data_IF_263117664295
#
_entry.id   IF_263117664295
#
_cell.length_a   1.000
_cell.length_b   1.000
_cell.length_c   1.000
_cell.angle_alpha   90.00
_cell.angle_beta   90.00
_cell.angle_gamma   90.00
#
_symmetry.space_group_name_H-M   'P 1'
#
loop_
_entity.id
_entity.type
_entity.pdbx_description
1 polymer ?
#
# COMPACT_ATOMS: atom_id res chain seq x y z
N UNK A 1 -8.26 33.97 3.05
CA UNK A 1 -7.81 34.68 2.00
C UNK A 1 -6.26 34.42 2.24
N UNK A 2 -5.66 33.98 3.01
CA UNK A 2 -4.30 33.99 3.42
C UNK A 2 -3.76 32.54 3.44
N UNK A 3 -4.43 31.50 3.23
CA UNK A 3 -4.15 30.18 4.00
C UNK A 3 -3.68 29.61 2.24
N UNK A 4 -4.47 29.95 1.15
CA UNK A 4 -3.76 29.33 0.03
C UNK A 4 -2.22 30.35 -0.36
N UNK A 5 -2.28 31.04 0.06
CA UNK A 5 -0.93 31.81 -0.53
C UNK A 5 0.38 31.23 0.12
N UNK A 6 0.04 30.72 1.62
CA UNK A 6 1.41 30.33 1.95
C UNK A 6 2.02 28.90 1.22
N UNK A 7 0.63 27.84 1.39
CA UNK A 7 0.88 26.62 0.36
C UNK A 7 1.01 26.64 -0.64
N UNK A 8 1.46 27.91 -1.93
CA UNK A 8 1.23 27.91 -3.13
C UNK A 8 3.32 28.07 -3.06
N UNK A 9 3.45 29.18 -1.87
CA UNK A 9 5.02 29.24 -2.06
C UNK A 9 5.74 28.08 -1.46
N UNK A 10 5.23 27.20 -0.72
CA UNK A 10 6.42 26.27 -0.17
C UNK A 10 6.66 25.29 -1.39
N UNK A 11 5.10 25.21 -2.28
CA UNK A 11 5.54 24.11 -3.51
C UNK A 11 6.71 24.86 -4.41
N UNK A 12 6.98 26.00 -4.43
CA UNK A 12 7.45 26.66 -5.79
C UNK A 12 9.21 26.55 -5.41
N UNK A 13 9.73 26.77 -4.10
CA UNK A 13 11.09 26.39 -3.14
C UNK A 13 11.94 25.38 -3.44
N UNK A 14 10.78 23.88 -3.27
CA UNK A 14 11.62 22.72 -3.98
C UNK A 14 11.81 21.92 -4.68
N UNK A 15 11.23 23.25 -6.02
CA UNK A 15 11.51 22.21 -7.73
C UNK A 15 12.79 23.06 -8.30
N UNK A 16 13.26 23.98 -7.60
CA UNK A 16 14.71 24.73 -7.73
C UNK A 16 15.77 24.43 -7.37
N UNK A 17 15.94 23.37 -6.92
CA UNK A 17 16.84 22.84 -6.53
C UNK A 17 17.45 21.20 -6.80
N UNK A 18 16.63 20.75 -7.75
CA UNK A 18 17.18 19.78 -8.47
C UNK A 18 17.84 19.76 -9.85
N UNK A 19 17.46 21.07 -10.38
CA UNK A 19 18.37 21.13 -12.04
C UNK A 19 19.97 21.67 -12.24
N UNK A 20 20.38 21.04 -10.86
CA UNK A 20 21.94 22.29 -10.85
C UNK A 20 23.39 21.00 -10.57
N UNK A 21 22.96 19.59 -11.19
CA UNK A 21 23.80 18.87 -11.12
C UNK A 21 24.42 18.49 -12.17
N UNK A 22 23.95 18.33 -14.09
CA UNK A 22 24.11 17.81 -15.09
C UNK A 22 24.84 18.59 -15.53
N UNK A 23 25.99 18.84 -15.75
CA UNK A 23 27.00 19.94 -16.22
C UNK A 23 28.87 20.08 -17.10
N UNK A 24 29.14 19.23 -16.07
CA UNK A 24 30.44 19.40 -15.68
C UNK A 24 31.32 17.77 -16.24
N UNK A 25 31.53 17.76 -17.14
CA UNK A 25 32.08 16.11 -17.71
C UNK A 25 32.66 16.06 -19.02
N UNK A 26 32.98 17.44 -19.58
CA UNK A 26 33.99 17.60 -21.38
C UNK A 26 35.21 18.24 -20.41
N UNK A 27 35.81 17.76 -21.40
CA UNK A 27 37.56 18.14 -21.27
C UNK A 27 38.81 17.43 -20.25
N UNK A 28 39.45 16.42 -21.66
CA UNK A 28 41.13 16.71 -22.50
C UNK A 28 41.66 15.56 -22.32
N UNK A 29 41.89 15.14 -23.76
CA UNK A 29 42.62 14.29 -24.10
C UNK A 29 44.48 14.88 -24.36
N UNK A 30 45.32 14.09 -23.17
CA UNK A 30 46.62 14.43 -23.82
C UNK A 30 46.99 12.60 -23.64
N UNK A 31 47.57 12.28 -24.71
CA UNK A 31 48.47 11.48 -24.88
C UNK A 31 49.94 11.30 -24.18
N UNK A 32 50.36 10.04 -23.56
CA UNK A 32 51.82 10.19 -23.66
C UNK A 32 51.95 8.51 -24.17
N UNK A 33 52.85 8.16 -25.00
CA UNK A 33 53.56 6.50 -25.81
C UNK A 33 54.33 6.17 -24.44
N UNK A 34 54.39 4.70 -25.36
CA UNK A 34 55.54 4.01 -24.34
C UNK A 34 55.32 2.85 -23.60
N UNK A 35 55.12 1.38 -24.34
CA UNK A 35 54.99 0.39 -23.45
C UNK A 35 54.96 -0.69 -24.53
N UNK A 36 55.71 -1.66 -24.75
CA UNK A 36 55.95 -2.81 -25.61
C UNK A 36 55.16 -4.05 -25.16
N UNK A 37 54.96 -4.88 -25.92
CA UNK A 37 53.86 -6.23 -25.61
C UNK A 37 52.67 -6.54 -25.90
N UNK A 38 53.45 -6.83 -27.72
CA UNK A 38 52.60 -7.01 -28.56
C UNK A 38 52.92 -8.73 -28.47
N UNK A 39 51.75 -9.58 -27.47
CA UNK A 39 51.66 -10.80 -27.83
C UNK A 39 50.04 -11.61 -26.90
N UNK A 40 49.39 -10.68 -26.42
CA UNK A 40 48.57 -11.51 -25.43
C UNK A 40 47.19 -10.62 -25.82
N UNK A 41 46.92 -9.95 -27.32
CA UNK A 41 45.59 -9.24 -27.93
C UNK A 41 44.72 -10.00 -28.27
N UNK A 42 44.90 -11.04 -28.94
CA UNK A 42 43.87 -12.35 -29.59
C UNK A 42 43.08 -13.26 -29.46
N UNK A 43 43.26 -13.37 -27.90
CA UNK A 43 42.20 -14.98 -27.65
C UNK A 43 41.35 -14.19 -26.24
N UNK A 44 40.46 -13.14 -26.22
CA UNK A 44 39.63 -12.71 -25.56
C UNK A 44 38.42 -12.17 -26.26
N UNK A 45 38.13 -12.84 -27.57
CA UNK A 45 36.89 -11.89 -27.96
C UNK A 45 35.53 -13.55 -28.27
N UNK A 46 35.47 -13.95 -27.17
CA UNK A 46 34.89 -14.60 -27.14
C UNK A 46 33.60 -14.63 -26.10
N UNK A 47 32.82 -14.29 -27.18
CA UNK A 47 31.43 -14.30 -26.90
C UNK A 47 30.93 -13.70 -25.77
N UNK A 48 30.75 -12.42 -25.31
CA UNK A 48 29.54 -12.09 -24.53
C UNK A 48 28.42 -11.72 -24.87
N UNK A 49 27.72 -12.91 -25.41
CA UNK A 49 26.23 -12.49 -25.55
C UNK A 49 25.70 -11.86 -24.80
N UNK A 50 25.04 -10.49 -24.96
CA UNK A 50 24.41 -9.57 -24.55
C UNK A 50 23.11 -10.12 -24.36
N UNK A 51 22.53 -10.81 -23.18
CA UNK A 51 21.58 -11.32 -23.11
C UNK A 51 20.34 -10.55 -22.66
N UNK A 52 19.23 -9.57 -23.46
CA UNK A 52 18.26 -8.82 -23.81
C UNK A 52 17.41 -9.40 -22.68
N UNK A 53 17.63 -9.40 -21.22
CA UNK A 53 16.57 -10.10 -20.12
C UNK A 53 15.26 -9.44 -20.30
N UNK A 54 15.33 -8.03 -20.68
CA UNK A 54 13.91 -7.49 -20.69
C UNK A 54 13.89 -6.38 -22.21
N UNK A 55 12.58 -6.13 -22.77
CA UNK A 55 12.49 -5.38 -23.39
C UNK A 55 11.16 -4.76 -23.22
N UNK A 56 11.28 -3.10 -22.99
CA UNK A 56 10.38 -2.60 -22.56
C UNK A 56 8.76 -2.11 -23.91
N UNK A 57 7.69 -2.59 -23.64
CA UNK A 57 6.83 -2.39 -24.85
C UNK A 57 7.02 -0.61 -25.31
N UNK A 58 6.60 -1.26 -26.81
CA UNK A 58 6.75 0.00 -27.41
C UNK A 58 5.60 0.59 -27.62
N UNK A 59 5.05 1.83 -27.42
CA UNK A 59 3.75 2.43 -27.62
C UNK A 59 3.53 2.83 -28.70
N UNK A 60 2.32 2.09 -29.53
CA UNK A 60 1.95 2.59 -31.04
C UNK A 60 1.75 4.42 -30.88
N UNK A 61 2.83 5.13 -32.42
CA UNK A 61 2.62 5.85 -32.40
C UNK A 61 1.45 6.85 -32.51
N UNK A 62 0.23 6.08 -33.15
CA UNK A 62 -1.14 6.19 -33.05
C UNK A 62 -1.92 5.89 -32.32
N UNK A 63 -0.99 6.07 -30.85
CA UNK A 63 -2.13 6.15 -30.01
C UNK A 63 -1.63 6.98 -29.00
N UNK A 64 -2.21 8.35 -29.34
CA UNK A 64 -2.00 9.86 -28.47
C UNK A 64 -2.65 10.00 -27.08
N UNK A 65 -4.27 9.29 -27.05
CA UNK A 65 -4.40 9.57 -25.64
C UNK A 65 -3.91 9.32 -24.52
N UNK A 66 -3.62 10.29 -23.25
CA UNK A 66 -2.85 9.15 -22.62
C UNK A 66 -3.56 8.27 -21.53
N UNK A 67 -4.77 8.01 -21.89
CA UNK A 67 -5.49 7.41 -20.83
C UNK A 67 -5.13 5.62 -21.65
N UNK A 68 -5.56 6.05 -23.06
CA UNK A 68 -5.17 4.61 -23.44
C UNK A 68 -3.80 4.08 -23.46
N UNK A 69 -2.93 5.36 -23.57
CA UNK A 69 -1.65 4.81 -23.55
C UNK A 69 -0.97 4.00 -22.25
N UNK A 70 -1.62 4.48 -21.36
CA UNK A 70 -1.11 3.95 -19.82
C UNK A 70 -2.03 2.38 -19.86
N UNK A 71 -3.37 2.39 -20.28
CA UNK A 71 -3.59 0.67 -20.53
C UNK A 71 -2.84 0.08 -21.33
N UNK A 72 -2.51 0.26 -22.64
CA UNK A 72 -1.54 -0.20 -23.21
C UNK A 72 -0.57 -0.75 -22.39
N UNK A 73 0.14 0.07 -21.64
CA UNK A 73 1.83 0.27 -20.92
C UNK A 73 1.56 -1.03 -20.19
N UNK A 74 0.65 -0.74 -19.19
CA UNK A 74 0.47 -1.88 -17.91
C UNK A 74 0.21 -3.38 -18.79
N UNK A 75 -1.19 -3.24 -19.52
CA UNK A 75 -1.16 -5.05 -20.19
C UNK A 75 0.12 -5.68 -21.07
N UNK A 76 0.62 -4.63 -21.53
CA UNK A 76 1.96 -4.99 -22.50
C UNK A 76 3.46 -4.93 -21.61
N UNK A 77 3.24 -4.63 -20.66
CA UNK A 77 4.45 -4.64 -19.54
C UNK A 77 5.64 -5.27 -19.56
N UNK A 78 4.74 -6.77 -19.43
CA UNK A 78 5.64 -8.08 -18.76
C UNK A 78 5.61 -8.38 -20.60
N UNK A 79 5.34 -8.38 -21.49
CA UNK A 79 5.92 -8.96 -22.62
C UNK A 79 7.15 -9.19 -23.13
N UNK A 80 7.86 -8.61 -23.14
CA UNK A 80 9.32 -8.99 -23.40
C UNK A 80 10.06 -9.54 -22.21
N UNK A 81 9.21 -9.75 -21.04
CA UNK A 81 10.66 -10.40 -19.87
C UNK A 81 10.62 -11.59 -19.91
N UNK A 82 12.18 -12.15 -19.77
CA UNK A 82 12.22 -13.52 -19.82
C UNK A 82 12.58 -14.07 -18.37
N UNK A 83 12.16 -15.40 -18.38
CA UNK A 83 11.61 -15.99 -17.12
C UNK A 83 12.28 -17.43 -16.86
N UNK A 84 12.98 -17.50 -17.82
CA UNK A 84 14.05 -18.70 -18.05
C UNK A 84 15.36 -18.49 -17.01
N UNK A 85 16.21 -17.04 -17.21
CA UNK A 85 17.24 -16.91 -16.09
C UNK A 85 16.78 -16.42 -14.65
N UNK A 86 17.39 -17.39 -13.78
CA UNK A 86 17.19 -17.57 -12.34
C UNK A 86 17.65 -16.57 -11.95
N UNK A 87 18.96 -16.08 -12.60
CA UNK A 87 19.42 -14.95 -11.89
C UNK A 87 19.07 -13.17 -12.14
N UNK A 88 18.49 -13.28 -13.34
CA UNK A 88 18.09 -12.42 -13.64
C UNK A 88 16.52 -11.68 -12.49
N UNK A 89 15.83 -12.85 -12.46
CA UNK A 89 14.45 -13.32 -11.79
C UNK A 89 15.11 -12.65 -10.56
N UNK A 90 15.99 -13.30 -9.61
CA UNK A 90 16.14 -12.92 -8.20
C UNK A 90 17.12 -11.84 -8.39
N UNK A 91 17.21 -11.09 -9.55
CA UNK A 91 17.60 -9.64 -9.22
C UNK A 91 17.28 -8.60 -8.75
N UNK A 92 17.92 -7.54 -8.32
CA UNK A 92 17.56 -6.29 -8.00
C UNK A 92 16.70 -5.22 -9.53
N UNK A 93 16.97 -5.65 -10.43
CA UNK A 93 16.85 -5.31 -11.95
C UNK A 93 14.97 -5.63 -12.19
N UNK A 94 14.82 -6.98 -11.74
CA UNK A 94 13.60 -7.36 -11.35
C UNK A 94 12.77 -7.00 -10.36
N UNK A 95 13.30 -6.92 -9.16
CA UNK A 95 12.46 -6.15 -8.23
C UNK A 95 12.29 -4.59 -8.32
N UNK A 96 13.10 -3.91 -9.17
CA UNK A 96 12.83 -2.37 -9.65
C UNK A 96 11.80 -2.59 -10.59
N UNK A 97 11.90 -3.35 -11.76
CA UNK A 97 10.36 -3.71 -12.83
C UNK A 97 9.52 -3.81 -12.12
N UNK A 98 9.30 -4.66 -10.53
CA UNK A 98 8.05 -4.62 -10.36
C UNK A 98 7.37 -3.65 -9.54
N UNK A 99 8.39 -2.71 -9.11
CA UNK A 99 7.98 -1.26 -8.62
C UNK A 99 7.53 -0.60 -9.73
N UNK A 100 8.18 -0.65 -10.58
CA UNK A 100 8.12 0.54 -11.75
C UNK A 100 6.28 0.07 -12.40
N UNK A 101 6.07 -1.56 -12.28
CA UNK A 101 4.76 -2.06 -12.85
C UNK A 101 3.90 -1.71 -11.87
N UNK A 102 4.09 -1.21 -10.56
CA UNK A 102 2.83 -1.07 -9.65
C UNK A 102 2.99 0.17 -9.84
N UNK A 103 3.74 1.57 -10.00
CA UNK A 103 3.67 2.49 -9.67
C UNK A 103 2.71 3.13 -11.17
N UNK A 104 2.99 2.65 -12.31
CA UNK A 104 2.04 2.69 -13.51
C UNK A 104 1.07 2.02 -13.63
N UNK A 105 0.40 1.83 -12.29
CA UNK A 105 -1.15 0.69 -12.62
C UNK A 105 -1.99 2.25 -11.50
N UNK A 106 -1.05 3.25 -11.07
CA UNK A 106 -1.73 4.59 -10.55
C UNK A 106 -2.28 4.94 -11.60
N UNK A 107 -2.17 5.44 -12.81
CA UNK A 107 -2.57 5.81 -14.46
C UNK A 107 -3.48 4.92 -14.58
N UNK A 108 -4.00 3.70 -14.42
CA UNK A 108 -5.36 3.37 -14.99
C UNK A 108 -6.35 3.16 -13.58
N UNK A 109 -7.77 2.95 -14.21
CA UNK A 109 -8.70 2.28 -13.58
C UNK A 109 -8.19 1.08 -12.79
N UNK A 110 -8.64 1.23 -11.48
CA UNK A 110 -8.66 -0.42 -10.77
C UNK A 110 -8.53 -1.26 -11.47
N UNK A 111 -10.02 -1.65 -11.94
CA UNK A 111 -10.02 -2.92 -12.44
C UNK A 111 -9.40 -3.30 -14.27
N UNK A 112 -8.59 -2.49 -14.42
CA UNK A 112 -7.49 -2.68 -15.68
C UNK A 112 -6.67 -2.46 -14.97
N UNK A 113 -5.83 -1.75 -13.60
CA UNK A 113 -4.59 -2.41 -12.80
C UNK A 113 -4.88 -4.46 -12.47
N UNK A 114 -5.93 -4.36 -11.51
CA UNK A 114 -6.10 -5.81 -11.11
C UNK A 114 -5.97 -6.73 -12.29
N UNK A 115 -6.99 -6.51 -13.70
CA UNK A 115 -6.78 -7.03 -14.71
C UNK A 115 -5.21 -7.62 -14.99
N UNK A 116 -4.14 -6.02 -15.05
CA UNK A 116 -2.58 -6.33 -15.58
C UNK A 116 -2.04 -7.02 -14.69
N UNK A 117 -2.07 -6.77 -13.03
CA UNK A 117 -1.68 -7.93 -12.52
C UNK A 117 -1.96 -9.41 -12.23
N UNK A 118 -2.99 -9.80 -12.50
CA UNK A 118 -3.68 -11.40 -13.08
C UNK A 118 -2.78 -11.83 -14.10
N UNK A 119 -2.74 -10.39 -15.21
CA UNK A 119 -1.71 -11.00 -16.71
C UNK A 119 -0.48 -11.50 -16.19
N UNK A 120 0.12 -10.36 -15.40
CA UNK A 120 1.43 -11.19 -14.71
C UNK A 120 1.46 -11.84 -14.57
N UNK A 121 0.88 -12.32 -13.39
CA UNK A 121 1.11 -13.55 -12.70
C UNK A 121 0.90 -14.52 -13.77
N UNK A 122 -0.55 -14.92 -14.38
CA UNK A 122 0.03 -16.01 -15.32
C UNK A 122 0.90 -16.10 -16.11
N UNK A 123 1.24 -15.05 -16.87
CA UNK A 123 2.90 -14.98 -17.38
C UNK A 123 4.09 -15.38 -17.02
N UNK A 124 3.87 -15.01 -15.79
CA UNK A 124 5.18 -15.66 -14.78
C UNK A 124 5.25 -17.56 -14.12
N UNK A 125 3.49 -17.95 -14.44
CA UNK A 125 3.50 -18.90 -14.01
C UNK A 125 4.37 -20.47 -15.23
N UNK A 126 4.82 -19.76 -16.42
CA UNK A 126 5.54 -20.73 -17.10
C UNK A 126 6.59 -20.68 -16.80
N UNK A 127 7.38 -20.08 -15.54
CA UNK A 127 8.34 -20.59 -15.11
C UNK A 127 8.02 -20.71 -13.18
N UNK A 128 9.10 -22.25 -12.71
CA UNK A 128 8.41 -21.88 -11.16
C UNK A 128 9.20 -21.31 -10.24
N UNK A 129 10.75 -20.64 -10.43
CA UNK A 129 11.16 -19.88 -9.98
C UNK A 129 10.79 -18.27 -10.30
N UNK A 130 10.40 -17.70 -11.54
CA UNK A 130 9.47 -17.13 -12.00
C UNK A 130 8.61 -16.33 -10.82
N UNK A 131 7.74 -17.68 -11.17
CA UNK A 131 6.39 -17.48 -10.20
C UNK A 131 5.94 -16.83 -9.01
N UNK A 132 7.38 -17.91 -8.09
CA UNK A 132 7.29 -18.07 -6.78
C UNK A 132 7.98 -16.59 -6.36
N UNK A 133 8.64 -16.09 -7.18
CA UNK A 133 9.48 -14.92 -6.88
C UNK A 133 8.49 -13.41 -7.18
N UNK A 134 7.58 -13.89 -7.64
CA UNK A 134 6.50 -12.75 -8.38
C UNK A 134 5.85 -13.07 -6.96
N UNK A 135 5.04 -14.22 -6.47
CA UNK A 135 4.66 -13.89 -5.62
C UNK A 135 5.10 -13.79 -4.14
N UNK A 136 6.39 -13.38 -4.21
CA UNK A 136 7.01 -12.93 -2.85
C UNK A 136 6.99 -11.36 -2.88
N UNK A 137 7.26 -11.32 -4.41
CA UNK A 137 7.37 -9.68 -4.38
C UNK A 137 5.83 -8.75 -4.01
N UNK A 138 5.05 -9.67 -4.60
CA UNK A 138 3.18 -9.19 -4.13
C UNK A 138 3.02 -8.96 -2.86
N UNK A 139 3.56 -9.97 -1.98
CA UNK A 139 3.29 -9.74 -0.50
C UNK A 139 4.83 -8.63 -0.19
N UNK A 140 5.50 -8.45 -0.53
CA UNK A 140 6.45 -7.64 0.26
C UNK A 140 5.90 -6.05 -0.29
N UNK A 141 5.39 -5.98 -1.08
CA UNK A 141 4.75 -4.74 -1.89
C UNK A 141 3.51 -4.46 -1.48
N UNK A 142 2.91 -5.43 -1.99
CA UNK A 142 0.97 -5.08 -1.99
C UNK A 142 0.34 -5.92 -0.81
N UNK A 143 1.25 -6.14 -0.02
CA UNK A 143 0.57 -6.42 1.27
C UNK A 143 1.51 -5.58 2.71
N UNK A 144 2.68 -5.90 2.71
CA UNK A 144 3.33 -5.86 4.11
C UNK A 144 2.60 -4.39 4.61
N UNK A 145 2.24 -4.08 5.87
CA UNK A 145 1.99 -3.04 6.29
C UNK A 145 2.60 -1.94 6.34
N UNK A 146 4.30 -1.92 6.44
CA UNK A 146 5.18 -0.78 6.10
C UNK A 146 5.46 -0.37 4.83
N UNK A 147 4.99 -1.52 3.82
CA UNK A 147 5.29 -1.10 2.34
C UNK A 147 4.28 0.28 1.55
N UNK A 148 4.76 1.30 1.59
CA UNK A 148 4.54 2.88 1.01
C UNK A 148 3.17 2.10 -0.27
N UNK A 149 3.66 0.69 -0.51
CA UNK A 149 2.75 0.74 -2.49
C UNK A 149 1.70 -0.14 -1.76
N UNK A 150 1.57 -0.75 -0.54
CA UNK A 150 0.49 -1.35 0.03
C UNK A 150 -0.64 -1.04 -0.69
N UNK A 151 -1.41 -2.30 -1.25
CA UNK A 151 -2.95 -1.75 -2.14
C UNK A 151 -3.30 -3.41 -2.27
N UNK A 152 -4.55 -3.36 -1.09
CA UNK A 152 -5.43 -4.68 -0.92
C UNK A 152 -6.12 -5.44 -1.99
N UNK A 153 -6.45 -4.29 -2.77
CA UNK A 153 -7.40 -4.47 -4.38
C UNK A 153 -6.40 -5.41 -5.23
N UNK A 154 -4.92 -5.12 -5.50
CA UNK A 154 -3.86 -5.26 -6.10
C UNK A 154 -3.66 -6.68 -5.61
N UNK A 155 -3.24 -6.88 -4.07
CA UNK A 155 -3.29 -8.29 -3.67
C UNK A 155 -3.97 -9.22 -3.70
N UNK A 156 -5.43 -8.84 -3.68
CA UNK A 156 -6.43 -9.47 -4.11
C UNK A 156 -6.53 -10.27 -5.56
N UNK A 157 -5.94 -9.40 -6.59
CA UNK A 157 -5.47 -10.19 -7.78
C UNK A 157 -4.16 -11.41 -7.66
N UNK A 158 -3.08 -11.26 -6.59
CA UNK A 158 -2.16 -12.12 -6.71
C UNK A 158 -2.63 -13.30 -6.19
N UNK A 159 -3.31 -12.89 -5.26
CA UNK A 159 -3.81 -14.16 -4.37
C UNK A 159 -5.23 -15.02 -4.64
N UNK A 160 -5.51 -14.42 -5.65
CA UNK A 160 -6.82 -15.48 -6.30
C UNK A 160 -6.11 -15.84 -7.45
N UNK A 161 -5.26 -15.59 -8.31
CA UNK A 161 -3.99 -16.55 -8.99
C UNK A 161 -3.06 -16.89 -8.51
N UNK A 162 -2.79 -16.99 -7.46
CA UNK A 162 -2.15 -17.70 -6.51
C UNK A 162 -3.25 -19.77 -6.11
N UNK A 163 -4.44 -19.06 -5.73
CA UNK A 163 -5.01 -20.08 -5.41
C UNK A 163 -5.22 -20.98 -7.03
N UNK A 164 -5.33 -20.35 -8.23
CA UNK A 164 -5.43 -21.25 -9.10
C UNK A 164 -4.67 -21.97 -9.68
N UNK A 165 -3.33 -21.53 -9.40
CA UNK A 165 -2.08 -22.28 -9.99
C UNK A 165 -1.64 -23.54 -9.46
N UNK A 166 -1.09 -23.99 -10.61
CA UNK A 166 -0.52 -25.51 -10.45
C UNK A 166 0.75 -25.44 -9.82
N UNK A 167 0.94 -24.41 -9.89
CA UNK A 167 2.58 -24.23 -9.52
C UNK A 167 2.73 -24.12 -7.84
N UNK A 168 1.94 -23.78 -7.43
CA UNK A 168 1.96 -24.01 -6.25
C UNK A 168 1.55 -25.25 -5.13
N UNK A 169 1.79 -26.31 -4.30
CA UNK A 169 1.86 -27.12 -3.48
C UNK A 169 0.52 -26.60 -2.93
N UNK A 170 -0.19 -27.68 -2.22
CA UNK A 170 -1.75 -27.58 -1.62
C UNK A 170 -0.89 -26.74 -0.16
N UNK A 171 0.02 -27.21 0.27
CA UNK A 171 0.39 -26.27 1.71
C UNK A 171 1.03 -25.11 1.58
N UNK A 172 1.25 -24.24 0.29
CA UNK A 172 2.06 -23.21 0.07
C UNK A 172 0.88 -22.03 -0.07
N UNK A 173 -0.56 -22.82 -0.63
CA UNK A 173 -1.54 -22.02 -0.70
C UNK A 173 -2.39 -21.88 0.60
N UNK A 174 -2.59 -22.95 1.22
CA UNK A 174 -2.68 -22.07 2.58
C UNK A 174 -2.77 -20.88 3.35
N UNK A 175 -1.67 -20.04 3.27
CA UNK A 175 -1.32 -18.95 3.67
C UNK A 175 -2.30 -17.82 2.76
N UNK A 176 -1.94 -18.36 1.62
CA UNK A 176 -2.79 -17.18 0.18
C UNK A 176 -4.44 -17.17 0.98
N UNK A 177 -4.60 -18.31 0.50
CA UNK A 177 -6.31 -19.07 1.24
C UNK A 177 -6.61 -17.72 2.35
N UNK A 178 -5.77 -18.05 3.53
CA UNK A 178 -6.51 -17.07 4.80
C UNK A 178 -6.10 -15.50 4.42
N UNK A 179 -5.21 -15.32 3.71
CA UNK A 179 -5.26 -13.90 3.32
C UNK A 179 -5.91 -13.02 2.91
N UNK A 180 -6.57 -14.08 1.63
CA UNK A 180 -7.97 -13.84 0.82
C UNK A 180 -9.07 -13.70 1.60
N UNK A 181 -9.08 -14.82 2.20
CA UNK A 181 -10.06 -15.00 3.06
C UNK A 181 -10.57 -13.55 4.49
N UNK A 182 -8.98 -13.09 5.00
CA UNK A 182 -8.86 -11.59 5.82
C UNK A 182 -9.68 -10.62 5.19
N UNK A 183 -8.74 -10.41 3.75
CA UNK A 183 -9.05 -9.38 3.00
C UNK A 183 -10.28 -9.10 2.36
N UNK A 184 -11.19 -10.03 2.26
CA UNK A 184 -12.41 -9.95 1.65
C UNK A 184 -13.67 -9.80 3.22
N UNK A 185 -13.32 -9.66 4.43
CA UNK A 185 -14.28 -8.87 5.07
C UNK A 185 -13.77 -6.99 5.26
N UNK A 186 -14.70 -7.09 5.89
CA UNK A 186 -14.88 -5.29 5.88
C UNK A 186 -14.37 -4.39 4.31
N UNK A 187 -14.84 -4.93 3.37
CA UNK A 187 -13.99 -3.86 2.12
C UNK A 187 -15.61 -2.99 2.01
N UNK A 188 -14.77 -2.17 1.52
CA UNK A 188 -15.51 -0.57 1.26
C UNK A 188 -16.89 -0.96 0.52
N UNK A 189 -17.97 -0.18 0.85
CA UNK A 189 -19.70 -0.80 0.72
C UNK A 189 -20.25 -1.83 1.65
N UNK A 190 -19.41 -2.52 2.21
CA UNK A 190 -19.67 -3.84 3.04
C UNK A 190 -20.21 -3.52 3.98
N UNK A 191 -21.44 -3.79 5.17
CA UNK A 191 -22.12 -3.35 6.70
C UNK A 191 -20.72 -4.29 7.33
N UNK A 192 -19.82 -3.24 8.22
CA UNK A 192 -18.66 -3.76 9.17
C UNK A 192 -19.17 -4.29 10.14
N UNK A 193 -18.46 -5.44 10.49
CA UNK A 193 -18.52 -6.77 11.61
C UNK A 193 -19.05 -5.70 13.14
N UNK A 194 -19.51 -6.53 13.48
CA UNK A 194 -20.39 -5.47 14.93
C UNK A 194 -19.70 -6.79 15.88
N UNK A 195 -19.18 -6.01 17.06
CA UNK A 195 -18.78 -6.22 18.06
C UNK A 195 -19.14 -5.31 19.51
N UNK A 196 -18.95 -5.71 20.53
CA UNK A 196 -18.97 -5.19 22.28
C UNK A 196 -17.98 -4.48 22.61
N UNK A 197 -18.22 -3.32 22.98
CA UNK A 197 -17.01 -3.24 23.77
C UNK A 197 -17.47 -2.76 25.27
N UNK A 198 -16.82 -2.29 25.91
CA UNK A 198 -16.40 -1.98 27.62
C UNK A 198 -15.55 -0.42 27.62
N UNK A 199 -16.28 0.59 28.01
CA UNK A 199 -15.37 1.86 28.50
C UNK A 199 -14.84 1.98 29.82
N UNK A 200 -13.69 2.53 29.73
CA UNK A 200 -13.42 2.53 31.13
C UNK A 200 -14.19 2.84 32.69
N UNK A 201 -15.28 3.36 32.04
CA UNK A 201 -16.14 3.46 33.18
C UNK A 201 -17.14 2.08 33.22
N UNK A 202 -16.59 1.38 32.47
CA UNK A 202 -17.38 0.40 32.71
C UNK A 202 -18.99 -0.09 31.65
N UNK A 203 -19.05 1.13 31.49
CA UNK A 203 -20.27 1.37 30.13
C UNK A 203 -20.08 -0.04 28.83
N UNK A 204 -20.93 -1.13 28.81
CA UNK A 204 -20.83 -1.54 27.78
C UNK A 204 -21.77 -1.13 26.78
N UNK A 205 -21.39 -1.34 25.57
CA UNK A 205 -22.12 -0.67 24.28
C UNK A 205 -21.37 -2.02 22.88
N UNK A 206 -22.42 -1.31 21.37
CA UNK A 206 -22.16 -1.99 20.76
C UNK A 206 -21.57 -1.30 19.95
N UNK A 207 -20.45 -1.26 18.76
CA UNK A 207 -20.02 -0.20 17.82
C UNK A 207 -22.04 -0.11 16.55
N UNK A 208 -22.67 -0.80 16.43
CA UNK A 208 -23.83 -0.82 15.60
C UNK A 208 -24.69 0.03 16.39
N UNK A 209 -24.30 0.49 17.68
CA UNK A 209 -25.89 1.38 18.50
C UNK A 209 -25.20 2.85 18.57
N UNK A 210 -23.61 3.43 17.93
CA UNK A 210 -23.02 4.56 17.86
C UNK A 210 -23.94 5.08 16.68
N UNK A 211 -24.45 6.52 17.17
CA UNK A 211 -25.25 6.96 16.12
C UNK A 211 -24.59 8.09 15.72
N UNK A 212 -23.79 8.18 14.55
CA UNK A 212 -23.02 9.82 14.13
C UNK A 212 -23.35 9.56 12.50
N UNK A 213 -22.96 10.71 11.59
CA UNK A 213 -22.81 10.74 10.27
C UNK A 213 -21.57 9.62 9.73
N UNK A 214 -20.54 9.92 10.21
CA UNK A 214 -19.32 9.20 10.48
C UNK A 214 -18.92 8.63 11.62
N UNK A 215 -18.56 7.03 11.21
CA UNK A 215 -17.64 6.76 12.85
C UNK A 215 -16.21 5.95 12.31
N UNK A 216 -15.38 6.59 12.45
CA UNK A 216 -13.97 6.34 12.98
C UNK A 216 -13.66 5.04 13.79
N UNK A 217 -13.07 4.22 13.65
CA UNK A 217 -13.11 3.18 14.14
C UNK A 217 -11.44 3.25 14.39
N UNK A 218 -10.63 3.18 15.11
CA UNK A 218 -9.18 3.29 15.29
C UNK A 218 -8.84 1.91 16.70
N UNK A 219 -8.47 1.08 15.94
CA UNK A 219 -8.00 -0.15 16.74
C UNK A 219 -6.28 0.24 17.29
N UNK A 220 -6.41 0.13 17.80
CA UNK A 220 -4.90 0.61 18.28
C UNK A 220 -4.39 -0.77 19.95
N UNK A 221 -2.80 -0.06 19.84
CA UNK A 221 -2.28 -0.75 21.21
C UNK A 221 -1.66 0.55 22.19
N UNK A 222 -1.50 0.29 23.61
CA UNK A 222 -1.28 1.36 24.65
C UNK A 222 0.21 1.40 24.11
N UNK A 223 1.33 0.92 24.69
CA UNK A 223 2.43 0.88 23.72
C UNK A 223 3.01 1.00 22.44
N UNK A 224 1.97 2.02 21.66
CA UNK A 224 2.27 2.15 20.07
C UNK A 224 2.55 3.17 19.34
N UNK A 225 4.03 3.68 19.19
CA UNK A 225 4.59 4.95 19.40
C UNK A 225 3.62 5.81 17.86
N UNK A 226 3.27 4.46 17.03
CA UNK A 226 2.77 5.22 15.62
C UNK A 226 1.09 5.37 15.69
N UNK A 227 0.70 4.91 16.62
CA UNK A 227 -0.74 5.54 17.80
C UNK A 227 -0.52 6.86 18.03
N UNK A 228 0.01 6.90 18.69
CA UNK A 228 0.56 8.12 19.40
C UNK A 228 0.98 9.35 18.45
N UNK A 229 1.62 9.06 17.43
CA UNK A 229 2.12 9.94 16.13
C UNK A 229 0.46 9.69 15.37
N UNK A 230 -0.25 9.37 14.87
CA UNK A 230 -1.82 9.34 14.33
C UNK A 230 -2.77 10.25 15.40
N UNK A 231 -2.35 9.66 16.75
CA UNK A 231 -3.20 10.50 17.82
C UNK A 231 -2.77 12.18 17.67
N UNK A 232 -1.70 12.88 17.70
CA UNK A 232 -1.05 14.03 17.85
C UNK A 232 -1.74 14.42 16.57
N UNK A 233 -1.56 14.27 15.90
CA UNK A 233 -1.90 14.63 13.94
C UNK A 233 -3.22 14.94 13.71
N UNK A 234 -3.96 13.89 14.40
CA UNK A 234 -5.71 13.96 14.30
C UNK A 234 -5.79 15.22 15.28
N UNK A 235 -5.23 15.42 16.43
CA UNK A 235 -5.67 16.95 17.02
C UNK A 235 -5.21 18.03 16.28
N UNK A 236 -4.24 17.77 15.49
CA UNK A 236 -3.83 19.42 15.06
C UNK A 236 -4.76 19.31 13.72
N UNK A 237 -5.43 18.96 13.43
CA UNK A 237 -6.41 19.25 12.19
C UNK A 237 -8.08 19.51 12.97
N UNK A 238 -7.92 21.26 12.31
CA UNK A 238 -8.73 21.34 12.70
C UNK A 238 -10.04 20.90 12.51
N UNK A 239 -10.62 20.85 11.82
CA UNK A 239 -11.48 20.49 10.97
C UNK A 239 -12.38 18.99 11.34
N UNK A 240 -11.12 18.16 11.85
CA UNK A 240 -11.22 17.22 12.80
C UNK A 240 -11.84 17.08 14.14
N UNK A 241 -11.39 18.13 14.77
CA UNK A 241 -11.49 17.99 16.16
C UNK A 241 -13.36 18.90 15.81
N UNK A 242 -13.58 19.60 15.74
CA UNK A 242 -14.63 20.07 15.06
C UNK A 242 -15.73 19.46 14.85
N UNK A 243 -15.57 18.54 13.66
CA UNK A 243 -16.44 17.42 13.48
C UNK A 243 -16.52 16.22 14.84
N UNK A 244 -15.64 16.27 15.67
CA UNK A 244 -15.74 15.05 16.52
C UNK A 244 -16.76 15.90 17.81
N UNK A 245 -16.26 17.37 18.10
CA UNK A 245 -17.13 18.13 18.86
C UNK A 245 -18.40 18.22 18.61
N UNK A 246 -19.26 18.64 17.14
CA UNK A 246 -20.38 18.43 16.78
C UNK A 246 -20.86 17.35 16.37
N UNK A 247 -20.16 16.52 16.92
CA UNK A 247 -20.99 14.36 16.56
C UNK A 247 -21.37 14.10 15.52
N UNK A 248 -20.95 15.03 14.43
CA UNK A 248 -20.94 14.37 12.84
C UNK A 248 -19.25 13.42 12.60
N UNK A 249 -18.48 13.35 13.25
CA UNK A 249 -17.66 12.26 13.71
C UNK A 249 -17.73 11.77 15.07
N UNK A 250 -17.70 10.07 15.20
CA UNK A 250 -17.92 9.69 16.32
C UNK A 250 -16.51 8.63 16.30
N UNK A 251 -15.57 8.58 17.27
CA UNK A 251 -14.11 8.53 17.07
C UNK A 251 -14.80 7.03 18.06
N UNK A 252 -14.23 5.97 17.88
CA UNK A 252 -14.38 4.50 18.35
C UNK A 252 -12.91 4.41 18.70
N UNK A 253 -12.07 4.43 19.54
CA UNK A 253 -10.44 3.45 19.80
C UNK A 253 -10.87 2.13 20.89
N UNK A 254 -10.45 1.47 20.17
CA UNK A 254 -10.72 0.06 20.35
C UNK A 254 -9.31 -0.51 20.50
N UNK A 255 -9.11 -1.07 21.76
CA UNK A 255 -8.41 -1.86 22.27
C UNK A 255 -8.84 -3.79 21.86
N UNK A 256 -8.00 -4.56 21.00
CA UNK A 256 -8.47 -5.58 20.75
C UNK A 256 -7.76 -7.09 21.50
N UNK A 257 -6.93 -6.50 22.38
CA UNK A 257 -6.00 -7.65 23.15
C UNK A 257 -6.40 -7.54 24.96
N UNK A 258 -5.97 -8.59 25.40
CA UNK A 258 -5.89 -8.99 26.78
C UNK A 258 -5.75 -8.35 27.61
N UNK A 259 -4.47 -7.11 27.50
CA UNK A 259 -4.27 -6.65 29.10
C UNK A 259 -5.04 -5.73 29.61
N UNK A 260 -6.12 -5.81 30.26
CA UNK A 260 -6.92 -4.91 30.62
C UNK A 260 -6.08 -3.96 31.27
N UNK A 261 -5.45 -4.08 32.08
CA UNK A 261 -4.57 -2.71 33.69
C UNK A 261 -4.06 -1.97 32.76
N UNK A 262 -3.05 -2.67 31.79
CA UNK A 262 -2.46 -1.37 30.50
C UNK A 262 -3.20 -0.63 30.10
N UNK A 263 -4.29 -1.27 29.38
CA UNK A 263 -5.33 -0.05 28.55
C UNK A 263 -6.07 0.70 29.57
N UNK A 264 -6.76 0.23 30.45
CA UNK A 264 -6.79 1.15 31.25
C UNK A 264 -6.18 2.10 31.93
N UNK A 265 -4.77 2.05 32.18
CA UNK A 265 -3.99 2.70 33.17
C UNK A 265 -3.16 3.99 31.38
N UNK A 266 -3.56 3.63 30.48
CA UNK A 266 -3.16 4.72 29.00
C UNK A 266 -4.43 5.25 28.69
N UNK A 267 -5.50 4.59 28.29
CA UNK A 267 -6.76 5.35 27.89
C UNK A 267 -7.54 6.76 28.66
N UNK A 268 -6.86 6.92 29.08
CA UNK A 268 -7.00 8.00 30.50
C UNK A 268 -6.23 9.54 29.57
N UNK A 269 -5.37 8.87 28.86
CA UNK A 269 -3.82 9.99 28.28
C UNK A 269 -4.62 9.94 26.70
N UNK A 270 -5.92 9.46 26.19
CA UNK A 270 -6.60 9.15 24.89
C UNK A 270 -7.12 10.83 24.42
N UNK A 271 -7.17 11.44 23.21
CA UNK A 271 -8.12 12.41 22.79
C UNK A 271 -9.16 12.48 23.56
N UNK A 272 -9.31 14.04 23.55
CA UNK A 272 -10.54 13.86 24.36
C UNK A 272 -11.80 13.99 23.46
N UNK A 273 -13.40 13.87 24.05
CA UNK A 273 -14.60 13.07 22.50
C UNK A 273 -14.15 11.96 21.99
N UNK A 274 -12.80 10.91 22.00
CA UNK A 274 -12.78 10.05 21.74
C UNK A 274 -13.79 9.05 22.42
N UNK A 275 -14.61 7.81 22.06
CA UNK A 275 -14.84 6.89 23.05
C UNK A 275 -13.59 5.47 22.64
N UNK A 276 -13.57 5.42 24.01
CA UNK A 276 -12.48 4.66 24.33
C UNK A 276 -13.19 3.38 24.57
N UNK A 277 -12.90 2.47 24.31
CA UNK A 277 -13.29 1.27 24.46
C UNK A 277 -12.46 -0.06 24.46
N UNK A 278 -12.47 -1.04 25.34
CA UNK A 278 -11.60 -2.52 25.60
C UNK A 278 -12.57 -3.49 24.70
N UNK A 279 -12.18 -4.50 23.84
CA UNK A 279 -12.89 -5.58 23.67
C UNK A 279 -12.61 -6.61 24.26
N UNK A 280 -13.50 -6.32 25.09
CA UNK A 280 -13.42 -7.51 26.47
C UNK A 280 -14.13 -8.67 26.05
N UNK A 281 -14.96 -9.23 24.80
CA UNK A 281 -15.52 -10.17 24.53
C UNK A 281 -14.45 -11.32 23.51
N UNK A 282 -13.01 -10.56 23.11
CA UNK A 282 -12.21 -10.69 22.67
C UNK A 282 -12.76 -11.36 21.49
N UNK A 283 -13.85 -11.13 20.80
CA UNK A 283 -14.56 -11.84 19.44
C UNK A 283 -13.71 -10.99 18.42
N UNK A 284 -13.43 -9.63 18.66
CA UNK A 284 -12.56 -9.33 17.07
C UNK A 284 -11.20 -9.99 16.97
N UNK A 285 -10.72 -10.64 18.08
CA UNK A 285 -9.59 -11.49 18.09
C UNK A 285 -9.68 -12.52 17.63
N UNK A 286 -10.25 -13.64 18.60
CA UNK A 286 -10.64 -15.02 18.68
C UNK A 286 -11.68 -15.38 17.14
N UNK A 287 -12.20 -14.69 16.70
CA UNK A 287 -13.58 -14.78 15.67
C UNK A 287 -12.35 -14.08 14.53
N UNK A 288 -11.88 -13.48 14.34
CA UNK A 288 -10.94 -12.38 12.88
C UNK A 288 -11.68 -11.75 13.00
N UNK A 289 -12.48 -10.75 13.98
CA UNK A 289 -13.44 -10.15 12.58
C UNK A 289 -13.00 -8.53 11.82
N UNK A 290 -11.83 -8.41 11.80
CA UNK A 290 -11.36 -7.43 11.83
C UNK A 290 -10.07 -7.97 11.37
N UNK A 291 -8.99 -7.47 9.95
CA UNK A 291 -7.53 -8.18 9.53
C UNK A 291 -7.28 -6.86 10.71
N UNK A 292 -6.17 -6.96 11.50
CA UNK A 292 -5.65 -6.12 12.12
C UNK A 292 -4.31 -6.92 12.47
N UNK A 293 -3.55 -6.10 11.15
CA UNK A 293 -2.26 -6.70 10.86
C UNK A 293 -0.90 -5.31 11.90
N UNK A 294 -1.32 -4.66 11.81
CA UNK A 294 -0.16 -3.60 12.48
C UNK A 294 -1.35 -2.60 13.53
N UNK A 295 -1.06 -1.86 14.37
CA UNK A 295 -1.54 -0.77 15.04
C UNK A 295 -0.76 0.61 14.58
N UNK A 296 -1.44 1.83 13.97
CA UNK A 296 -2.99 1.79 14.46
C UNK A 296 -3.54 1.02 12.97
N UNK A 297 -4.75 0.52 12.77
CA UNK A 297 -5.56 0.27 11.96
C UNK A 297 -7.04 0.71 11.99
N UNK A 298 -7.28 1.29 10.84
CA UNK A 298 -7.93 2.62 10.84
C UNK A 298 -9.41 2.33 9.88
N UNK A 299 -10.57 2.27 10.05
CA UNK A 299 -11.43 2.24 9.40
C UNK A 299 -12.39 3.08 9.50
N UNK A 300 -13.21 4.20 8.39
CA UNK A 300 -14.08 5.31 8.20
C UNK A 300 -15.13 4.45 7.94
N UNK A 301 -16.24 4.71 8.91
CA UNK A 301 -18.13 4.23 8.38
C UNK A 301 -18.69 5.48 7.92
N UNK A 302 -19.90 4.90 7.28
CA UNK A 302 -20.99 5.73 7.20
C UNK A 302 -22.36 5.80 8.31
N UNK A 303 -22.85 6.52 8.16
CA UNK A 303 -24.13 6.42 9.26
C UNK A 303 -25.14 5.28 9.25
N UNK A 304 -25.05 4.11 8.18
CA UNK A 304 -25.12 2.99 8.19
C UNK A 304 -24.40 1.93 8.53
N UNK A 305 -22.94 2.52 9.17
CA UNK A 305 -21.70 1.39 9.72
C UNK A 305 -21.52 0.77 8.54
N UNK A 306 -21.63 1.29 6.78
CA UNK A 306 -20.87 0.80 5.91
C UNK A 306 -19.68 0.97 5.78
N UNK A 307 -18.58 0.35 5.58
CA UNK A 307 -17.27 0.90 5.21
C UNK A 307 -17.10 1.58 3.81
N UNK A 308 -16.42 2.90 4.07
CA UNK A 308 -16.16 3.76 3.14
C UNK A 308 -14.71 3.61 3.54
N UNK A 309 -14.04 3.53 3.82
CA UNK A 309 -12.60 3.80 3.99
C UNK A 309 -11.67 1.99 4.91
N UNK A 310 -11.33 1.21 4.37
CA UNK A 310 -10.34 0.05 5.22
C UNK A 310 -9.00 0.55 5.18
N UNK A 311 -8.83 0.13 6.40
CA UNK A 311 -7.16 0.73 7.15
C UNK A 311 -6.90 1.71 6.16
N UNK A 312 -6.95 2.49 6.24
CA UNK A 312 -6.77 4.34 5.83
C UNK A 312 -5.85 4.91 6.39
N UNK A 313 -4.89 5.29 5.72
CA UNK A 313 -4.26 6.31 6.23
C UNK A 313 -4.66 7.80 6.63
N UNK A 314 -4.26 8.33 7.57
CA UNK A 314 -4.05 10.28 7.69
C UNK A 314 -4.95 10.93 6.26
N UNK A 315 -3.74 10.77 5.13
CA UNK A 315 -3.67 11.61 4.02
C UNK A 315 -4.97 11.28 3.26
N UNK A 316 -5.43 9.70 3.60
CA UNK A 316 -6.97 9.11 2.84
C UNK A 316 -8.03 9.75 3.52
N UNK A 317 -8.15 10.38 4.63
CA UNK A 317 -8.84 10.64 5.60
C UNK A 317 -8.99 12.08 5.31
N UNK A 318 -8.33 12.91 5.43
CA UNK A 318 -8.50 14.49 5.26
C UNK A 318 -9.00 14.63 3.46
N UNK A 319 -8.43 13.79 2.54
CA UNK A 319 -8.62 14.13 1.51
C UNK A 319 -10.23 13.52 1.40
N UNK A 320 -10.74 12.21 1.71
CA UNK A 320 -12.24 12.17 1.88
C UNK A 320 -12.94 13.17 2.25
N UNK A 321 -12.52 13.30 3.50
CA UNK A 321 -13.67 13.80 4.72
C UNK A 321 -13.13 15.51 4.07
N UNK A 322 -12.74 15.97 3.81
CA UNK A 322 -12.70 17.60 2.66
C UNK A 322 -13.67 17.62 1.38
N UNK A 323 -13.39 16.55 0.67
CA UNK A 323 -14.25 16.27 -0.69
C UNK A 323 -15.42 16.53 -0.15
N UNK A 324 -16.34 15.64 1.36
CA UNK A 324 -17.99 15.90 1.95
C UNK A 324 -17.97 17.07 2.63
N UNK A 325 -17.17 17.54 2.79
CA UNK A 325 -17.39 19.29 3.25
C UNK A 325 -17.94 20.35 2.66
N UNK A 326 -17.43 19.80 1.17
CA UNK A 326 -17.42 20.91 0.16
C UNK A 326 -18.54 20.45 -0.70
N UNK A 327 -19.90 19.84 -0.50
CA UNK A 327 -20.88 19.18 -1.16
C UNK A 327 -21.92 19.36 0.34
#
# INVERSE_FOLDING_TARGET
MNAKKNLMAFILTVSSIALMVICLGLGMVKACAGGDGSEWKEKVAADTLHVVHYTRPDLPQIMTDPAERAVYYVKHYWDGYLTGDTAWVNSGDTEQLYVDFIDALKYVEPETGRKALHTMMVRMEADSTAYRRFCLLGEKYLNEPNSPMRNEDFYIAVLEQMLQSDRLQEWEKIRPADRLKQAHKNRPGMKAADFTYVTVHGDNSRMSRLKAKYTMLFFYDPDCSNCRKFEKLFAEIPAFVEMVENGTLRVLAIYPHENREEWAAKAVYMPQGWIVGWNKAGDIRTRQLYDIRATPTIYLLDGRKRVILKDTSMEQLIDYLATQAGK
#
